data_IF_925199475576
#
_entry.id   IF_925199475576
#
_cell.length_a   1.000
_cell.length_b   1.000
_cell.length_c   1.000
_cell.angle_alpha   90.00
_cell.angle_beta   90.00
_cell.angle_gamma   90.00
#
_symmetry.space_group_name_H-M   'P 1'
#
loop_
_entity.id
_entity.type
_entity.pdbx_description
1 polymer ?
#
# COMPACT_ATOMS: atom_id res chain seq x y z
N UNK A 1 -0.64 12.08 -33.73
CA UNK A 1 -2.09 11.68 -33.38
C UNK A 1 -0.99 10.66 -31.69
N UNK A 2 -1.00 11.62 -30.87
CA UNK A 2 -0.49 11.02 -29.21
C UNK A 2 -1.71 9.91 -28.65
N UNK A 3 -1.73 9.06 -28.76
CA UNK A 3 -2.67 7.92 -28.30
C UNK A 3 -1.41 7.92 -26.99
N UNK A 4 -2.09 8.62 -25.80
CA UNK A 4 -1.68 8.58 -24.48
C UNK A 4 -2.25 7.16 -23.92
N UNK A 5 -1.58 6.34 -23.56
CA UNK A 5 -1.80 5.04 -22.88
C UNK A 5 -2.50 5.02 -21.93
N UNK A 6 -3.78 5.79 -21.51
CA UNK A 6 -4.87 5.79 -20.42
C UNK A 6 -5.08 4.12 -19.97
N UNK A 7 -4.10 3.59 -19.39
CA UNK A 7 -4.12 2.52 -18.37
C UNK A 7 -4.97 3.52 -17.56
N UNK A 8 -5.95 2.57 -17.09
CA UNK A 8 -7.35 2.84 -16.56
C UNK A 8 -7.43 4.36 -15.41
N UNK A 9 -6.57 4.03 -14.54
CA UNK A 9 -6.29 5.65 -13.48
C UNK A 9 -6.05 6.74 -13.50
N UNK A 10 -5.58 6.66 -14.87
CA UNK A 10 -4.49 7.87 -15.18
C UNK A 10 -5.22 8.61 -16.15
N UNK A 11 -5.59 10.06 -15.53
CA UNK A 11 -6.20 11.19 -16.26
C UNK A 11 -5.09 12.51 -16.10
N UNK A 12 -5.04 13.22 -17.60
CA UNK A 12 -4.32 14.38 -17.81
C UNK A 12 -4.76 15.62 -16.56
N UNK A 13 -5.33 15.46 -15.81
CA UNK A 13 -5.62 16.22 -14.48
C UNK A 13 -6.56 15.37 -13.62
N UNK A 14 -5.95 15.67 -12.05
CA UNK A 14 -6.46 15.05 -10.96
C UNK A 14 -6.77 16.20 -9.80
N UNK A 15 -7.14 15.98 -8.56
CA UNK A 15 -6.78 17.01 -7.13
C UNK A 15 -5.97 15.99 -6.54
N UNK A 16 -5.07 16.54 -5.65
CA UNK A 16 -4.45 16.25 -4.66
C UNK A 16 -4.63 16.88 -3.06
N UNK A 17 -4.59 16.44 -2.09
CA UNK A 17 -4.67 16.88 -1.06
C UNK A 17 -3.41 16.77 -0.46
N UNK A 18 -2.91 18.31 -0.37
CA UNK A 18 -1.35 18.56 -0.10
C UNK A 18 -1.14 18.87 1.09
N UNK A 19 -0.19 18.54 2.00
CA UNK A 19 -0.49 18.72 3.23
C UNK A 19 1.53 18.61 3.41
N UNK A 20 2.07 19.40 4.14
CA UNK A 20 3.74 20.14 4.67
C UNK A 20 3.41 20.10 6.15
N UNK A 21 4.44 20.01 7.07
CA UNK A 21 4.46 19.91 8.55
C UNK A 21 6.14 20.45 8.62
N UNK A 22 6.40 21.05 9.72
CA UNK A 22 7.29 21.60 9.71
C UNK A 22 8.07 20.69 11.10
N UNK A 23 9.30 20.72 11.60
CA UNK A 23 10.10 19.97 12.90
C UNK A 23 8.78 18.79 13.10
N UNK A 24 8.22 17.86 12.34
CA UNK A 24 7.53 16.65 12.23
C UNK A 24 8.56 15.48 12.32
N UNK A 25 8.39 14.62 13.03
CA UNK A 25 9.37 13.14 12.45
C UNK A 25 7.88 12.05 11.63
N UNK A 26 9.03 11.17 10.89
CA UNK A 26 7.79 9.93 10.45
C UNK A 26 6.35 9.51 11.02
N UNK A 27 6.33 9.37 12.07
CA UNK A 27 5.39 8.83 12.86
C UNK A 27 4.00 9.47 12.96
N UNK A 28 4.84 11.02 13.49
CA UNK A 28 3.45 12.39 13.77
C UNK A 28 2.76 12.61 12.71
N UNK A 29 3.38 12.58 11.27
CA UNK A 29 3.07 12.53 9.79
C UNK A 29 1.98 11.35 9.05
N UNK A 30 2.80 10.19 9.73
CA UNK A 30 1.56 9.02 9.45
C UNK A 30 0.08 9.02 10.75
N UNK A 31 0.46 8.92 11.54
CA UNK A 31 -0.73 9.65 12.56
C UNK A 31 -1.61 10.60 12.45
N UNK A 32 -0.86 11.72 11.93
CA UNK A 32 -2.02 12.62 11.30
C UNK A 32 -2.55 11.66 9.96
N UNK A 33 -2.17 11.65 9.18
CA UNK A 33 -2.48 11.34 8.18
C UNK A 33 -3.76 10.06 8.28
N UNK A 34 -3.39 9.11 9.21
CA UNK A 34 -4.27 7.89 9.46
C UNK A 34 -5.50 8.37 10.18
N UNK A 35 -5.25 9.29 10.89
CA UNK A 35 -6.55 10.21 11.60
C UNK A 35 -7.39 11.18 10.71
N UNK A 36 -7.03 11.82 10.08
CA UNK A 36 -7.38 12.29 8.62
C UNK A 36 -8.26 11.26 7.84
N UNK A 37 -7.98 10.22 7.24
CA UNK A 37 -8.76 8.58 6.83
C UNK A 37 -9.73 7.98 7.67
N UNK A 38 -9.35 7.81 8.73
CA UNK A 38 -10.08 7.06 9.51
C UNK A 38 -11.46 8.24 9.87
N UNK A 39 -11.12 9.76 10.14
CA UNK A 39 -12.28 10.28 10.12
C UNK A 39 -12.83 10.50 8.61
N UNK A 40 -12.50 10.72 7.11
CA UNK A 40 -13.38 10.65 6.17
C UNK A 40 -14.33 9.47 6.13
N UNK A 41 -13.23 8.26 6.54
CA UNK A 41 -14.43 7.02 6.15
C UNK A 41 -15.49 7.18 7.55
N UNK A 42 -15.44 7.59 8.33
CA UNK A 42 -16.09 7.62 9.45
C UNK A 42 -17.69 8.55 8.87
N UNK A 43 -16.96 10.01 8.53
CA UNK A 43 -18.42 11.09 8.62
C UNK A 43 -18.80 10.39 6.94
N UNK A 44 -17.79 10.21 6.09
CA UNK A 44 -18.26 9.94 4.66
C UNK A 44 -19.56 8.38 4.67
N UNK A 45 -18.79 7.41 5.11
CA UNK A 45 -19.26 6.10 5.17
C UNK A 45 -19.86 5.41 6.14
N UNK A 46 -19.43 5.91 7.41
CA UNK A 46 -19.95 5.44 8.88
C UNK A 46 -19.52 4.29 9.10
N UNK A 47 -17.68 3.95 8.72
CA UNK A 47 -16.93 3.41 8.79
C UNK A 47 -16.03 3.54 9.89
N UNK A 48 -15.90 3.00 11.02
CA UNK A 48 -15.27 3.05 12.20
C UNK A 48 -14.01 2.28 11.29
N UNK A 49 -12.86 2.29 11.21
CA UNK A 49 -11.29 1.69 10.68
C UNK A 49 -10.47 2.04 12.44
N UNK A 50 -9.55 0.60 12.53
CA UNK A 50 -8.48 0.57 13.67
C UNK A 50 -7.47 1.06 13.31
N UNK A 51 -7.00 1.92 14.29
CA UNK A 51 -5.76 2.63 14.12
C UNK A 51 -4.98 2.19 15.13
N UNK A 52 -3.83 1.69 15.05
CA UNK A 52 -2.53 2.47 13.84
C UNK A 52 -2.83 1.31 12.66
N UNK A 53 -3.01 1.98 11.17
CA UNK A 53 -2.87 1.12 10.47
C UNK A 53 -1.59 -0.46 10.25
N UNK A 54 -1.88 -1.31 9.83
CA UNK A 54 -0.99 -2.06 9.85
C UNK A 54 0.25 -1.68 8.75
N UNK A 55 1.82 -1.58 9.50
CA UNK A 55 2.69 -1.16 8.78
C UNK A 55 3.54 -2.45 8.23
N UNK A 56 4.16 -2.40 6.94
CA UNK A 56 4.57 -3.31 6.76
C UNK A 56 6.07 -3.30 5.96
N UNK A 57 6.84 -3.59 5.85
CA UNK A 57 8.12 -3.07 5.01
C UNK A 57 8.54 -3.53 4.03
N UNK A 58 8.96 -2.44 3.00
CA UNK A 58 8.76 -3.02 1.67
C UNK A 58 9.68 -3.85 1.21
N UNK A 59 10.43 -4.37 1.82
CA UNK A 59 11.05 -5.84 1.56
C UNK A 59 9.95 -6.72 1.76
N UNK A 60 9.85 -6.98 3.03
CA UNK A 60 8.15 -8.00 3.09
C UNK A 60 7.16 -8.01 2.31
N UNK A 61 6.40 -6.62 2.00
CA UNK A 61 5.80 -6.56 1.10
C UNK A 61 6.17 -7.71 -0.08
N UNK A 62 7.15 -7.23 -0.49
CA UNK A 62 7.71 -8.17 -2.08
C UNK A 62 8.14 -9.28 -1.84
N UNK A 63 8.64 -9.61 -0.83
CA UNK A 63 8.75 -11.35 -0.25
C UNK A 63 7.68 -11.94 -0.31
N UNK A 64 6.32 -11.56 0.36
CA UNK A 64 5.13 -12.11 0.70
C UNK A 64 4.13 -11.82 -0.43
N UNK A 65 4.23 -10.62 -1.25
CA UNK A 65 2.81 -10.29 -2.08
C UNK A 65 3.40 -10.14 -3.77
N UNK A 66 4.89 -10.11 -3.32
CA UNK A 66 5.22 -9.37 -4.85
C UNK A 66 5.07 -8.15 -5.17
N UNK A 67 4.43 -6.86 -4.65
CA UNK A 67 4.10 -5.95 -5.25
C UNK A 67 4.36 -4.83 -3.81
N UNK A 68 4.62 -3.81 -3.85
CA UNK A 68 4.56 -2.59 -2.99
C UNK A 68 3.20 -2.30 -2.21
N UNK A 69 1.97 -2.32 -3.11
CA UNK A 69 0.44 -2.13 -2.76
C UNK A 69 -0.27 -3.40 -2.54
N UNK A 70 0.01 -4.67 -1.91
CA UNK A 70 -0.36 -5.78 -1.24
C UNK A 70 -1.81 -5.46 -0.73
N UNK A 71 -2.83 -6.68 -1.79
CA UNK A 71 -4.13 -6.94 -1.02
C UNK A 71 -4.47 -7.43 0.25
N UNK A 72 -3.89 -7.24 1.47
CA UNK A 72 -3.83 -7.78 2.87
C UNK A 72 -4.72 -8.87 3.40
N UNK A 73 -6.23 -8.69 2.46
CA UNK A 73 -7.20 -8.96 2.64
C UNK A 73 -7.53 -10.77 2.54
N UNK A 74 -6.45 -11.20 1.28
CA UNK A 74 -6.69 -12.49 0.70
C UNK A 74 -5.25 -12.79 1.51
N UNK A 75 -5.83 -14.36 1.89
CA UNK A 75 -4.21 -14.78 2.12
C UNK A 75 -2.92 -16.02 1.15
N UNK A 76 -3.51 -15.06 0.10
CA UNK A 76 -2.24 -15.63 -1.56
C UNK A 76 -0.86 -15.47 -1.24
N UNK A 77 -0.12 -15.61 -0.28
CA UNK A 77 1.05 -15.27 0.04
C UNK A 77 2.22 -16.12 -0.64
N UNK A 78 3.07 -15.35 -1.41
CA UNK A 78 4.36 -15.78 -2.16
C UNK A 78 4.70 -17.02 -0.95
N UNK A 79 5.77 -17.88 -0.87
CA UNK A 79 6.25 -18.51 -0.55
C UNK A 79 7.58 -18.94 -1.33
N UNK A 80 8.68 -18.48 -0.91
CA UNK A 80 10.06 -18.94 -1.16
C UNK A 80 10.33 -20.67 -1.03
N UNK A 81 10.46 -21.36 -1.95
CA UNK A 81 10.50 -22.57 -2.36
C UNK A 81 11.87 -23.02 -2.52
N UNK A 82 13.31 -22.12 -2.97
CA UNK A 82 14.20 -22.01 -2.95
C UNK A 82 15.12 -23.10 -2.11
N UNK A 83 14.85 -23.23 -1.00
CA UNK A 83 15.26 -24.29 0.29
C UNK A 83 14.66 -25.79 -0.14
N UNK A 84 14.01 -26.25 -0.95
CA UNK A 84 13.04 -27.36 -0.87
C UNK A 84 13.53 -27.83 -2.49
N UNK A 85 13.79 -26.64 -3.55
CA UNK A 85 14.38 -27.10 -4.31
C UNK A 85 15.60 -27.33 -4.74
N UNK A 86 16.57 -27.14 -3.74
CA UNK A 86 18.18 -27.01 -4.32
C UNK A 86 18.45 -28.28 -4.41
N UNK A 87 18.04 -29.42 -4.00
CA UNK A 87 18.62 -30.75 -4.33
C UNK A 87 18.02 -31.28 -5.48
N UNK A 88 16.76 -30.59 -6.21
CA UNK A 88 16.17 -31.23 -7.30
C UNK A 88 16.46 -30.58 -8.71
N UNK A 89 17.28 -31.94 -9.57
CA UNK A 89 17.46 -31.97 -10.78
C UNK A 89 16.17 -31.70 -11.50
N UNK A 90 15.75 -30.07 -11.69
CA UNK A 90 15.26 -29.37 -13.05
C UNK A 90 16.03 -29.12 -14.35
N UNK A 91 16.10 -29.76 -15.63
CA UNK A 91 16.63 -29.36 -16.72
C UNK A 91 15.70 -28.71 -17.76
#
# INVERSE_FOLDING_TARGET
HFHIDLRGDRQPEFTQIDMEMSFADQEEIEDVTEGFIAKVMKDAMGIDVELPFKRMDWDESMARYGTDQPDVRFGMELKDLSDIMKDVDFK
#
